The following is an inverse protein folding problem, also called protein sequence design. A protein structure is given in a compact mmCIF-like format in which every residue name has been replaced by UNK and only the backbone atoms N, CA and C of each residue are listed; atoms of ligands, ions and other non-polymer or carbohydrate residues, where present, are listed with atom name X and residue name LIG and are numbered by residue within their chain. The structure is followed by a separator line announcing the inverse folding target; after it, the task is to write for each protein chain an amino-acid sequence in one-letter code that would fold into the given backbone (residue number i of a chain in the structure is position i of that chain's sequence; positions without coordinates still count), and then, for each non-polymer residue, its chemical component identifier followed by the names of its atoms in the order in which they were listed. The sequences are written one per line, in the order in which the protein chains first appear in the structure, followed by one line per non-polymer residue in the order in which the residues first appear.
data_IF_330444390610
#
_entry.id   IF_330444390610
#
_cell.length_a   1.000
_cell.length_b   1.000
_cell.length_c   1.000
_cell.angle_alpha   90.00
_cell.angle_beta   90.00
_cell.angle_gamma   90.00
#
_symmetry.space_group_name_H-M   'P 1'
#
loop_
_entity.id
_entity.type
_entity.pdbx_description
1 polymer ?
#
# COMPACT_ATOMS: atom_id res chain seq x y z
N UNK A 1 38.28 -50.55 -38.28
CA UNK A 1 37.60 -48.78 -38.30
C UNK A 1 35.91 -48.52 -38.08
N UNK A 2 34.88 -49.59 -38.11
CA UNK A 2 34.10 -49.67 -37.85
C UNK A 2 33.54 -49.37 -36.09
N UNK A 3 34.03 -50.00 -35.05
CA UNK A 3 33.95 -50.27 -33.89
C UNK A 3 34.22 -48.67 -33.14
N UNK A 4 35.29 -47.73 -33.76
CA UNK A 4 36.11 -46.75 -33.67
C UNK A 4 34.48 -45.68 -34.03
N UNK A 5 34.18 -45.70 -35.24
CA UNK A 5 33.05 -45.13 -35.47
C UNK A 5 31.66 -45.42 -34.47
N UNK A 6 31.88 -46.58 -34.41
CA UNK A 6 30.28 -46.60 -33.76
C UNK A 6 30.49 -46.17 -32.21
N UNK A 7 31.64 -45.98 -31.65
CA UNK A 7 31.77 -45.28 -30.25
C UNK A 7 31.52 -43.69 -30.37
N UNK A 8 32.22 -43.21 -31.45
CA UNK A 8 31.79 -41.80 -31.68
C UNK A 8 30.12 -41.60 -32.16
N UNK A 9 29.39 -42.41 -32.70
CA UNK A 9 28.29 -42.09 -32.67
C UNK A 9 27.30 -42.16 -31.79
N UNK A 10 27.85 -43.29 -30.86
CA UNK A 10 27.19 -43.37 -29.28
C UNK A 10 27.67 -42.16 -28.57
N UNK A 11 28.93 -41.76 -28.78
CA UNK A 11 29.51 -40.70 -27.88
C UNK A 11 28.65 -39.55 -28.20
N UNK A 12 28.38 -39.25 -29.36
CA UNK A 12 27.73 -38.10 -29.99
C UNK A 12 26.32 -38.04 -29.79
N UNK A 13 25.35 -39.31 -29.63
CA UNK A 13 23.98 -39.61 -29.11
C UNK A 13 24.29 -39.37 -27.99
N UNK A 14 24.77 -39.69 -26.97
CA UNK A 14 24.48 -39.23 -25.45
C UNK A 14 24.52 -37.62 -25.12
N UNK A 15 25.49 -37.24 -26.05
CA UNK A 15 25.66 -35.58 -25.86
C UNK A 15 24.56 -34.47 -26.69
N UNK A 16 23.55 -35.40 -27.39
CA UNK A 16 22.48 -34.81 -27.92
C UNK A 16 21.24 -35.05 -27.44
N UNK A 17 21.26 -36.49 -26.88
CA UNK A 17 20.09 -36.99 -25.44
C UNK A 17 20.01 -36.27 -24.75
N UNK A 18 21.77 -35.50 -24.07
CA UNK A 18 21.51 -34.93 -22.74
C UNK A 18 21.64 -33.33 -23.03
N UNK A 19 22.10 -32.94 -24.19
CA UNK A 19 21.16 -31.42 -24.55
C UNK A 19 20.21 -31.32 -24.90
N UNK A 20 18.75 -32.47 -25.38
CA UNK A 20 17.31 -32.57 -25.66
C UNK A 20 16.88 -32.21 -24.26
N UNK A 21 17.54 -32.70 -23.15
CA UNK A 21 17.05 -32.70 -22.12
C UNK A 21 17.20 -31.07 -21.41
N UNK A 22 18.02 -30.17 -21.75
CA UNK A 22 18.24 -29.18 -21.28
C UNK A 22 18.42 -27.21 -22.26
N UNK A 23 17.00 -27.68 -22.52
CA UNK A 23 16.72 -26.76 -24.08
C UNK A 23 14.97 -26.43 -22.92
N UNK A 24 14.59 -27.04 -22.10
CA UNK A 24 13.57 -26.09 -21.05
C UNK A 24 14.45 -25.13 -20.09
N UNK A 25 15.09 -24.13 -20.99
CA UNK A 25 14.82 -22.75 -20.84
C UNK A 25 13.46 -22.19 -20.83
N UNK A 26 12.48 -22.68 -19.60
CA UNK A 26 11.40 -21.70 -20.22
C UNK A 26 11.33 -20.15 -20.32
N UNK A 27 11.62 -19.59 -21.37
CA UNK A 27 11.69 -18.29 -21.28
C UNK A 27 10.61 -17.28 -20.76
N UNK A 28 10.57 -17.00 -19.65
CA UNK A 28 10.11 -16.34 -18.82
C UNK A 28 8.72 -15.38 -19.22
N UNK A 29 7.42 -16.19 -19.83
CA UNK A 29 6.44 -15.47 -20.40
C UNK A 29 6.38 -13.91 -19.66
N UNK A 30 6.30 -12.84 -20.55
CA UNK A 30 5.54 -11.63 -20.46
C UNK A 30 4.95 -11.79 -19.29
N UNK A 31 3.82 -12.44 -19.52
CA UNK A 31 2.62 -12.14 -18.49
C UNK A 31 2.93 -13.02 -17.06
N UNK A 32 3.72 -14.07 -17.33
CA UNK A 32 4.43 -14.85 -15.92
C UNK A 32 5.27 -13.58 -15.03
N UNK A 33 5.78 -12.61 -15.63
CA UNK A 33 6.25 -11.90 -15.21
C UNK A 33 5.65 -10.31 -14.84
N UNK A 34 4.53 -9.76 -15.45
CA UNK A 34 3.40 -9.08 -14.94
C UNK A 34 2.85 -9.94 -14.14
N UNK A 35 2.38 -10.92 -13.79
CA UNK A 35 1.52 -11.59 -12.81
C UNK A 35 2.56 -11.82 -11.74
N UNK A 36 3.86 -11.83 -11.52
CA UNK A 36 4.66 -11.63 -10.32
C UNK A 36 4.72 -9.75 -9.76
N UNK A 37 4.93 -9.03 -11.05
CA UNK A 37 4.35 -7.85 -10.42
C UNK A 37 3.36 -7.69 -9.65
N UNK A 38 1.93 -7.62 -10.39
CA UNK A 38 0.94 -7.69 -9.65
C UNK A 38 0.63 -8.39 -8.37
N UNK A 39 1.30 -9.74 -8.15
CA UNK A 39 1.42 -10.08 -6.66
C UNK A 39 1.63 -9.05 -6.04
N UNK A 40 3.01 -8.59 -5.76
CA UNK A 40 3.41 -7.73 -5.41
C UNK A 40 2.47 -6.35 -4.67
N UNK A 41 2.23 -5.64 -5.94
CA UNK A 41 1.22 -4.87 -5.72
C UNK A 41 0.36 -5.08 -4.96
N UNK A 42 -0.39 -6.42 -5.30
CA UNK A 42 -1.79 -6.91 -4.18
C UNK A 42 -1.43 -7.15 -3.00
N UNK A 43 -0.16 -7.80 -2.56
CA UNK A 43 0.24 -7.53 -1.16
C UNK A 43 0.14 -5.92 -0.17
N UNK A 44 0.54 -5.42 -0.79
CA UNK A 44 0.19 -3.61 -0.54
C UNK A 44 -1.20 -3.11 -0.60
N UNK A 45 -1.71 -3.33 -0.86
CA UNK A 45 -3.49 -3.25 -1.29
C UNK A 45 -4.54 -4.31 -0.04
N UNK A 46 -3.85 -5.44 -0.01
CA UNK A 46 -4.64 -6.28 0.35
C UNK A 46 -4.31 -6.36 2.17
N UNK A 47 -4.15 -5.61 2.51
CA UNK A 47 -4.41 -4.63 4.05
C UNK A 47 -5.15 -3.96 4.70
N UNK A 48 -6.05 -3.88 3.83
CA UNK A 48 -7.64 -3.17 4.06
C UNK A 48 -8.59 -4.42 4.47
N UNK A 49 -8.52 -5.56 4.92
CA UNK A 49 -9.64 -5.92 5.48
C UNK A 49 -8.97 -6.62 7.69
N UNK A 50 -7.89 -5.80 7.48
CA UNK A 50 -7.56 -6.16 8.72
C UNK A 50 -8.00 -4.91 9.89
N UNK A 51 -8.99 -4.91 10.75
CA UNK A 51 -9.22 -4.35 11.59
C UNK A 51 -8.40 -3.40 11.76
N UNK A 52 -7.63 -2.80 11.70
CA UNK A 52 -6.81 -1.72 12.02
C UNK A 52 -7.25 -0.41 12.96
N UNK A 53 -6.64 0.04 13.88
CA UNK A 53 -7.49 0.92 15.02
C UNK A 53 -6.75 2.25 13.97
N UNK A 54 -7.73 2.96 13.29
CA UNK A 54 -6.98 3.70 12.48
C UNK A 54 -5.94 5.08 12.82
N UNK A 55 -4.75 5.19 11.96
CA UNK A 55 -4.39 6.01 12.78
C UNK A 55 -5.27 7.33 12.57
N UNK A 56 -5.22 8.17 14.17
CA UNK A 56 -5.55 9.34 14.42
C UNK A 56 -5.68 10.92 13.25
N UNK A 57 -4.79 10.64 12.12
CA UNK A 57 -4.67 11.76 11.10
C UNK A 57 -5.62 11.30 10.05
N UNK A 58 -6.47 10.06 9.74
CA UNK A 58 -7.65 10.38 8.19
C UNK A 58 -8.96 10.15 8.97
N UNK A 59 -9.12 9.99 10.37
CA UNK A 59 -10.42 10.15 10.77
C UNK A 59 -11.18 11.59 10.67
N UNK A 60 -10.34 12.92 10.93
CA UNK A 60 -11.41 14.59 10.85
C UNK A 60 -11.52 14.51 9.61
N UNK A 61 -10.49 14.10 8.04
CA UNK A 61 -11.31 14.59 7.10
C UNK A 61 -12.44 13.49 6.63
N UNK A 62 -12.85 12.47 7.19
CA UNK A 62 -13.51 11.65 6.80
C UNK A 62 -15.41 12.01 7.59
N UNK A 63 -14.72 12.46 8.62
CA UNK A 63 -16.71 12.66 9.75
C UNK A 63 -16.71 14.12 9.58
N UNK A 64 -15.86 15.39 8.15
CA UNK A 64 -16.58 16.17 8.17
C UNK A 64 -16.34 17.41 9.37
N UNK A 65 -15.65 16.69 10.34
CA UNK A 65 -14.85 17.69 11.60
C UNK A 65 -14.52 18.56 11.26
N UNK A 66 -13.94 19.63 12.07
CA UNK A 66 -13.31 20.42 12.17
C UNK A 66 -13.28 21.12 13.19
N UNK A 67 -11.95 22.12 13.98
CA UNK A 67 -11.51 22.79 14.66
C UNK A 67 -12.10 24.74 14.45
N UNK A 68 -13.18 25.15 14.93
CA UNK A 68 -13.30 26.16 14.55
C UNK A 68 -12.38 27.56 16.00
N UNK A 69 -12.35 28.29 15.39
CA UNK A 69 -11.66 29.15 16.27
C UNK A 69 -10.26 29.23 16.12
N UNK A 70 -9.42 30.97 15.71
CA UNK A 70 -8.11 31.19 14.98
C UNK A 70 -7.14 31.50 16.12
N UNK A 71 -5.84 31.14 16.37
CA UNK A 71 -5.02 31.27 17.30
C UNK A 71 -4.57 32.66 17.00
N UNK A 72 -4.02 33.47 17.77
CA UNK A 72 -3.58 33.23 19.44
C UNK A 72 -4.89 33.62 19.99
N UNK A 73 -6.09 34.09 19.39
CA UNK A 73 -6.78 34.58 20.20
C UNK A 73 -8.22 33.88 20.04
N UNK A 74 -8.63 33.07 20.53
CA UNK A 74 -9.63 31.94 20.22
C UNK A 74 -10.92 32.00 20.54
N UNK A 75 -11.83 32.60 19.95
CA UNK A 75 -13.74 32.20 20.46
C UNK A 75 -14.57 31.39 19.53
N UNK A 76 -14.02 29.98 18.91
CA UNK A 76 -14.42 29.53 18.48
C UNK A 76 -16.59 29.30 18.10
N UNK A 77 -16.74 29.01 17.33
CA UNK A 77 -17.90 28.33 16.97
C UNK A 77 -18.62 27.84 15.84
N UNK A 78 -19.30 26.63 16.09
CA UNK A 78 -20.57 26.25 14.84
C UNK A 78 -21.35 26.93 14.26
N UNK A 79 -21.36 26.63 13.06
CA UNK A 79 -22.44 26.87 12.10
C UNK A 79 -23.62 26.45 12.22
N UNK A 80 -24.33 26.68 11.59
CA UNK A 80 -25.93 25.70 11.45
C UNK A 80 -25.29 24.09 10.64
N UNK A 81 -25.67 23.34 11.38
CA UNK A 81 -25.40 21.68 10.59
C UNK A 81 -24.39 21.16 11.56
N UNK A 82 -24.34 21.56 12.39
CA UNK A 82 -22.63 21.21 13.27
C UNK A 82 -22.65 21.60 14.92
N UNK A 83 -22.42 20.78 15.49
CA UNK A 83 -22.39 20.64 16.85
C UNK A 83 -21.06 20.89 17.18
N UNK A 84 -21.07 21.05 18.67
CA UNK A 84 -19.75 21.08 19.75
C UNK A 84 -19.83 19.74 19.92
N UNK A 85 -18.33 19.22 19.76
CA UNK A 85 -18.18 17.95 20.46
C UNK A 85 -16.93 17.71 21.47
N UNK A 86 -15.89 18.82 20.88
CA UNK A 86 -15.11 18.89 22.03
C UNK A 86 -14.67 20.61 22.12
N UNK A 87 -13.76 20.59 23.27
CA UNK A 87 -13.04 22.32 22.82
C UNK A 87 -11.80 21.54 23.80
N UNK A 88 -11.00 22.65 23.00
CA UNK A 88 -9.31 22.63 23.58
C UNK A 88 -8.58 24.16 22.99
N UNK A 89 -7.74 24.24 24.01
CA UNK A 89 -7.15 25.28 23.61
C UNK A 89 -6.02 25.31 22.44
N UNK A 90 -5.22 23.79 22.49
CA UNK A 90 -4.70 23.92 21.28
C UNK A 90 -5.40 23.32 19.97
N UNK A 91 -6.52 22.36 19.83
CA UNK A 91 -7.29 21.52 19.19
C UNK A 91 -6.41 21.61 17.61
N UNK A 92 -6.31 22.09 16.71
CA UNK A 92 -5.99 21.87 15.64
C UNK A 92 -3.99 22.03 16.06
N UNK A 93 -3.47 21.68 17.16
CA UNK A 93 -2.31 22.37 17.02
C UNK A 93 -1.27 23.47 17.18
N UNK A 94 -2.53 24.05 17.40
CA UNK A 94 -1.70 25.95 17.37
C UNK A 94 -2.46 26.68 19.00
N UNK A 95 -1.88 26.79 19.74
CA UNK A 95 -2.26 26.90 21.50
C UNK A 95 -2.58 28.62 21.25
N UNK A 96 -3.96 28.67 21.55
CA UNK A 96 -4.86 30.15 21.83
C UNK A 96 -4.07 30.71 23.08
N UNK A 97 -3.70 31.59 23.20
CA UNK A 97 -3.42 32.44 24.41
C UNK A 97 -4.61 32.72 25.64
N UNK A 98 -5.85 33.49 24.27
CA UNK A 98 -6.76 33.97 25.25
C UNK A 98 -8.04 32.93 24.43
N UNK A 99 -9.18 32.21 25.51
CA UNK A 99 -10.18 31.66 24.58
C UNK A 99 -9.78 30.36 24.14
N UNK A 100 -11.24 29.60 23.78
CA UNK A 100 -10.82 28.23 23.27
C UNK A 100 -11.14 27.99 22.44
N UNK A 101 -11.03 26.72 21.02
CA UNK A 101 -11.18 26.58 20.16
C UNK A 101 -12.46 25.07 20.14
N UNK A 102 -13.12 24.89 19.46
CA UNK A 102 -13.98 24.23 19.41
C UNK A 102 -14.25 23.02 18.39
N UNK A 103 -14.31 21.98 18.63
CA UNK A 103 -14.39 20.65 17.47
C UNK A 103 -15.91 20.58 17.00
N UNK A 104 -16.44 20.87 15.87
CA UNK A 104 -17.34 21.23 15.17
C UNK A 104 -17.35 19.43 14.21
N UNK A 105 -18.54 19.14 14.48
CA UNK A 105 -19.11 17.47 13.48
C UNK A 105 -20.31 17.74 12.61
N UNK A 106 -20.72 17.44 12.10
CA UNK A 106 -22.20 17.49 11.14
C UNK A 106 -22.52 16.55 12.40
N UNK A 107 -24.47 17.30 12.13
CA UNK A 107 -25.40 17.06 12.91
C UNK A 107 -25.61 15.22 12.71
#
# INVERSE_FOLDING_TARGET
MHCSMLLVLLSMAVVTSANAHRLNIKGMDMRDIIDAYLREERRLQVSETAVVPEPKFRLMASTGCFWSGTSPFCNGSCGKGFIVIARDKSGDGIRCWFGIKKLCCPL
#
